data_IF_054979609030
#
_entry.id   IF_054979609030
#
_cell.length_a   1.000
_cell.length_b   1.000
_cell.length_c   1.000
_cell.angle_alpha   90.00
_cell.angle_beta   90.00
_cell.angle_gamma   90.00
#
_symmetry.space_group_name_H-M   'P 1'
#
loop_
_entity.id
_entity.type
_entity.pdbx_description
1 polymer ?
#
# COMPACT_ATOMS: atom_id res chain seq x y z
N UNK A 1 -20.38 13.19 42.74
CA UNK A 1 -20.75 12.79 41.58
C UNK A 1 -19.52 13.72 40.54
N UNK A 2 -18.35 13.46 39.89
CA UNK A 2 -17.57 14.42 39.32
C UNK A 2 -18.36 14.21 37.78
N UNK A 3 -18.58 15.54 37.71
CA UNK A 3 -18.37 16.09 35.91
C UNK A 3 -17.22 15.44 34.87
N UNK A 4 -17.23 14.44 34.21
CA UNK A 4 -15.99 14.34 33.24
C UNK A 4 -16.37 15.15 32.24
N UNK A 5 -16.23 16.09 32.14
CA UNK A 5 -16.40 16.96 30.75
C UNK A 5 -15.44 16.50 29.91
N UNK A 6 -16.11 15.59 28.94
CA UNK A 6 -15.31 15.23 27.57
C UNK A 6 -15.01 16.08 26.91
N UNK A 7 -13.48 16.67 26.81
CA UNK A 7 -13.35 17.87 25.91
C UNK A 7 -13.45 17.32 23.96
N UNK A 8 -14.32 17.43 23.73
CA UNK A 8 -14.82 17.26 22.40
C UNK A 8 -13.79 18.17 21.82
N UNK A 9 -12.61 17.11 21.61
CA UNK A 9 -11.68 17.94 20.35
C UNK A 9 -12.42 18.67 18.97
N UNK A 10 -12.52 19.84 18.89
CA UNK A 10 -12.99 20.35 17.94
C UNK A 10 -11.92 20.71 17.29
N UNK A 11 -12.14 19.93 16.02
CA UNK A 11 -10.97 20.11 14.92
C UNK A 11 -11.58 21.53 14.30
N UNK A 12 -10.26 22.24 14.81
CA UNK A 12 -10.58 23.79 14.61
C UNK A 12 -11.26 24.13 12.99
N UNK A 13 -12.23 24.66 12.45
CA UNK A 13 -12.30 24.72 10.87
C UNK A 13 -11.76 25.92 10.71
N UNK A 14 -10.80 25.84 9.74
CA UNK A 14 -9.94 26.87 9.39
C UNK A 14 -10.26 27.14 8.42
N UNK A 15 -10.70 27.79 7.57
CA UNK A 15 -10.90 28.42 6.20
C UNK A 15 -9.95 28.62 5.75
N UNK A 16 -9.34 27.77 4.54
CA UNK A 16 -7.74 27.91 3.89
C UNK A 16 -8.39 29.33 2.75
N UNK A 17 -7.72 30.21 2.37
CA UNK A 17 -8.09 31.28 1.62
C UNK A 17 -8.16 30.81 0.19
N UNK A 18 -8.81 30.76 -0.87
CA UNK A 18 -8.89 30.77 -1.82
C UNK A 18 -7.50 30.86 -3.13
N UNK A 19 -6.62 31.89 -2.26
CA UNK A 19 -5.48 32.19 -3.12
C UNK A 19 -4.33 31.54 -2.25
N UNK A 20 -4.32 30.65 -1.64
CA UNK A 20 -3.37 29.08 -1.35
C UNK A 20 -2.26 29.27 -2.54
N UNK A 21 -1.41 29.38 -1.87
CA UNK A 21 -0.12 29.07 -2.51
C UNK A 21 0.10 27.38 -1.98
N UNK A 22 0.59 26.50 -3.43
CA UNK A 22 1.06 25.07 -3.04
C UNK A 22 2.06 25.04 -2.58
N UNK A 23 3.22 25.81 -1.76
CA UNK A 23 4.25 25.98 -1.15
C UNK A 23 3.80 26.42 0.08
N UNK A 24 3.00 26.78 0.88
CA UNK A 24 2.53 26.87 2.09
C UNK A 24 1.65 25.94 2.52
N UNK A 25 2.24 25.17 3.95
CA UNK A 25 1.80 24.60 4.81
C UNK A 25 1.01 25.05 5.45
N UNK A 26 -0.46 25.28 5.77
CA UNK A 26 -1.74 25.60 6.58
C UNK A 26 -1.30 24.42 7.98
N UNK A 27 -0.91 24.99 9.10
CA UNK A 27 -0.92 24.36 10.31
C UNK A 27 -1.80 24.84 11.37
N UNK A 28 -2.76 23.55 11.58
CA UNK A 28 -4.34 24.11 12.42
C UNK A 28 -3.68 25.21 14.01
N UNK A 29 -4.27 25.69 14.46
CA UNK A 29 -4.08 26.53 16.02
C UNK A 29 -3.68 25.15 16.85
N UNK A 30 -2.88 26.14 17.85
CA UNK A 30 -3.00 25.38 19.01
C UNK A 30 -3.82 24.16 19.36
N UNK A 31 -4.11 22.95 19.72
CA UNK A 31 -2.27 22.54 20.67
C UNK A 31 -1.79 22.01 19.06
N UNK A 32 -2.04 22.04 17.64
CA UNK A 32 -1.12 21.06 16.73
C UNK A 32 -0.06 22.13 16.26
N UNK A 33 1.33 20.80 16.05
CA UNK A 33 1.94 21.33 15.69
C UNK A 33 2.52 20.90 14.73
N UNK A 34 3.23 21.71 13.32
CA UNK A 34 4.04 20.76 12.20
C UNK A 34 5.29 20.27 12.51
N UNK A 35 5.91 19.11 12.74
CA UNK A 35 7.35 18.64 12.14
C UNK A 35 7.71 18.25 11.35
N UNK A 36 8.92 18.67 10.69
CA UNK A 36 9.22 17.94 9.81
C UNK A 36 10.63 17.25 10.26
N UNK A 37 10.09 15.88 9.73
CA UNK A 37 11.20 14.61 10.21
C UNK A 37 11.75 13.97 9.04
N UNK A 38 11.29 14.30 7.80
CA UNK A 38 12.01 13.34 6.38
C UNK A 38 11.66 14.04 5.43
N UNK A 39 12.90 14.43 4.57
CA UNK A 39 12.12 14.92 3.36
C UNK A 39 13.32 14.19 2.06
N UNK A 40 12.43 13.76 1.31
CA UNK A 40 13.08 12.93 -0.37
C UNK A 40 13.32 13.76 -0.91
N UNK A 41 14.43 13.14 -1.29
CA UNK A 41 15.72 14.13 -2.57
C UNK A 41 16.22 15.61 -2.17
N UNK A 42 16.44 15.31 -0.32
CA UNK A 42 17.20 16.21 0.56
C UNK A 42 18.38 15.22 1.64
N UNK A 43 17.10 14.83 2.69
CA UNK A 43 17.85 13.51 3.53
C UNK A 43 18.60 12.63 3.03
N UNK A 44 20.02 12.14 2.94
CA UNK A 44 20.54 11.51 2.76
C UNK A 44 20.10 9.90 3.50
N UNK A 45 19.89 9.14 2.24
CA UNK A 45 19.75 7.40 3.09
C UNK A 45 20.84 6.54 2.94
N UNK A 46 21.45 5.73 3.92
CA UNK A 46 22.11 4.80 3.65
C UNK A 46 21.52 3.25 2.38
N UNK A 47 22.50 3.41 1.66
CA UNK A 47 21.72 2.26 0.51
C UNK A 47 22.15 0.44 1.03
N UNK A 48 21.75 -0.40 0.17
CA UNK A 48 21.76 -1.85 0.58
C UNK A 48 23.24 -2.48 0.12
N UNK A 49 23.96 -1.39 -0.60
CA UNK A 49 25.41 -0.93 -1.09
C UNK A 49 26.61 -0.43 0.00
N UNK A 50 25.66 0.13 0.73
CA UNK A 50 26.85 0.97 1.90
C UNK A 50 27.19 2.11 1.06
N UNK A 51 26.63 2.89 0.59
CA UNK A 51 26.60 4.23 0.32
C UNK A 51 25.55 5.33 0.52
N UNK A 52 25.95 6.49 0.79
CA UNK A 52 25.03 7.51 1.18
C UNK A 52 24.72 8.24 -0.20
N UNK A 53 23.00 8.35 -0.67
CA UNK A 53 22.59 8.94 -1.57
C UNK A 53 21.28 9.80 -1.23
N UNK A 54 20.68 10.60 -1.86
CA UNK A 54 19.85 11.51 -1.66
C UNK A 54 18.36 10.48 -1.63
N UNK A 55 17.96 10.76 -1.00
CA UNK A 55 15.91 9.52 0.03
C UNK A 55 15.57 9.97 -1.79
N UNK A 56 14.51 8.68 -1.94
CA UNK A 56 14.15 9.00 -3.70
C UNK A 56 12.52 9.98 -2.95
N UNK A 57 11.88 10.23 -3.61
CA UNK A 57 10.82 11.39 -3.33
C UNK A 57 9.45 10.70 -3.27
N UNK A 58 8.41 11.61 -3.46
CA UNK A 58 6.90 10.79 -3.76
C UNK A 58 6.80 9.96 -2.57
N UNK A 59 6.61 10.84 -1.10
CA UNK A 59 5.96 9.62 0.04
C UNK A 59 5.05 9.00 -0.39
N UNK A 60 4.52 8.14 -0.25
CA UNK A 60 3.40 7.60 0.04
C UNK A 60 3.26 7.15 1.83
N UNK A 61 3.01 5.45 1.51
CA UNK A 61 2.71 4.87 2.82
C UNK A 61 3.65 5.23 3.82
N UNK A 62 3.08 5.20 4.99
CA UNK A 62 4.34 5.56 6.14
C UNK A 62 3.89 4.33 7.43
N UNK A 63 4.55 3.73 7.51
CA UNK A 63 4.57 2.85 8.43
C UNK A 63 5.40 2.67 9.82
N UNK A 64 4.87 2.37 10.86
CA UNK A 64 5.12 1.99 12.22
C UNK A 64 5.44 0.80 12.82
N UNK A 65 6.43 0.53 12.84
CA UNK A 65 6.54 -0.84 14.30
C UNK A 65 7.24 -0.58 15.64
N UNK A 66 6.07 -0.45 16.61
CA UNK A 66 6.10 -0.58 18.23
C UNK A 66 7.91 -0.95 18.46
N UNK A 67 8.04 -0.97 19.42
CA UNK A 67 9.02 -1.77 19.99
C UNK A 67 8.50 -2.85 20.86
N UNK A 68 9.54 -3.97 21.08
CA UNK A 68 8.94 -5.12 21.28
C UNK A 68 10.14 -4.82 22.52
N UNK A 69 8.92 -6.06 23.55
CA UNK A 69 10.52 -6.75 25.08
C UNK A 69 11.88 -6.74 24.23
N UNK A 70 12.05 -8.11 22.91
CA UNK A 70 13.17 -7.93 22.22
C UNK A 70 13.87 -7.19 21.96
N UNK A 71 13.44 -6.07 21.41
CA UNK A 71 14.42 -5.02 20.87
C UNK A 71 15.39 -4.12 21.88
N UNK A 72 16.88 -4.12 21.74
CA UNK A 72 17.55 -3.64 22.53
C UNK A 72 17.96 -2.39 21.89
N UNK A 73 17.38 -1.16 22.28
CA UNK A 73 17.82 0.24 22.14
C UNK A 73 18.53 0.93 23.21
N UNK A 74 19.49 2.20 22.81
CA UNK A 74 20.33 2.70 24.14
C UNK A 74 19.24 4.06 24.41
N UNK A 75 18.80 4.83 23.39
CA UNK A 75 17.61 5.72 23.86
C UNK A 75 16.11 4.96 25.10
N UNK A 76 16.12 5.79 26.31
CA UNK A 76 14.79 5.22 26.66
C UNK A 76 13.42 6.27 26.10
N UNK A 77 14.09 7.08 25.38
CA UNK A 77 12.76 7.53 24.82
C UNK A 77 12.26 6.93 23.55
N UNK A 78 12.94 6.01 23.04
CA UNK A 78 12.60 5.63 21.51
C UNK A 78 11.68 4.54 22.10
N UNK A 79 10.58 4.96 20.65
CA UNK A 79 9.56 4.58 20.40
C UNK A 79 9.06 3.50 19.26
N UNK A 80 9.94 2.99 18.43
CA UNK A 80 9.95 2.22 17.51
C UNK A 80 10.77 3.01 16.04
N UNK A 81 10.36 2.29 14.78
CA UNK A 81 10.58 2.39 13.02
C UNK A 81 9.48 2.73 12.17
N UNK A 82 9.58 4.23 11.66
CA UNK A 82 9.33 4.49 11.10
C UNK A 82 9.54 4.04 9.56
N UNK A 83 8.96 3.51 8.52
CA UNK A 83 8.91 3.05 7.13
C UNK A 83 7.92 3.97 6.34
N UNK A 84 8.42 4.18 5.65
CA UNK A 84 8.08 5.38 4.07
C UNK A 84 8.71 5.47 3.16
N UNK A 85 7.59 4.17 1.98
CA UNK A 85 7.04 4.53 0.41
C UNK A 85 7.70 5.16 -0.15
N UNK A 86 8.24 4.93 -1.47
CA UNK A 86 8.09 5.94 -2.27
C UNK A 86 7.80 5.46 -3.90
N UNK A 87 6.66 6.33 -4.15
CA UNK A 87 6.02 6.18 -5.35
C UNK A 87 6.62 6.45 -6.37
N UNK A 88 7.66 6.15 -6.76
CA UNK A 88 8.38 6.09 -7.74
C UNK A 88 8.73 5.54 -9.13
N UNK A 89 8.65 6.10 -10.06
CA UNK A 89 9.10 5.20 -11.25
C UNK A 89 10.27 4.93 -11.58
N UNK A 90 11.05 6.07 -11.18
CA UNK A 90 12.62 6.74 -12.15
C UNK A 90 13.83 5.87 -11.55
N UNK A 91 14.67 5.14 -12.02
CA UNK A 91 15.37 3.75 -11.47
C UNK A 91 16.24 4.56 -11.04
N UNK A 92 16.98 4.29 -10.31
CA UNK A 92 18.73 4.79 -9.45
C UNK A 92 19.83 3.74 -9.75
N UNK A 93 20.68 3.43 -9.69
CA UNK A 93 21.98 2.59 -9.72
C UNK A 93 22.12 1.80 -8.16
N UNK A 94 21.21 3.10 -7.35
CA UNK A 94 21.89 2.38 -6.08
C UNK A 94 20.17 2.22 -5.05
N UNK A 95 19.59 2.41 -5.53
CA UNK A 95 18.42 2.21 -4.45
C UNK A 95 17.62 1.55 -5.61
N UNK A 96 17.44 1.20 -6.66
CA UNK A 96 17.04 0.11 -7.79
C UNK A 96 15.97 0.54 -8.39
N UNK A 97 14.85 -0.07 -9.25
CA UNK A 97 14.42 0.07 -10.57
C UNK A 97 13.01 1.06 -10.56
N UNK A 98 12.78 1.94 -9.25
CA UNK A 98 12.09 3.05 -9.21
C UNK A 98 11.10 2.64 -8.13
N UNK A 99 10.91 3.30 -7.59
CA UNK A 99 10.45 3.16 -5.79
C UNK A 99 11.30 3.14 -4.61
N UNK A 100 10.64 2.01 -3.61
CA UNK A 100 11.39 1.99 -2.87
C UNK A 100 10.64 2.16 -1.46
N UNK A 101 11.71 1.78 -0.23
CA UNK A 101 11.50 2.26 1.11
C UNK A 101 12.32 2.82 2.09
N UNK A 102 12.34 3.88 2.71
CA UNK A 102 12.99 4.60 3.78
C UNK A 102 12.81 3.67 5.32
N UNK A 103 13.06 3.95 5.77
CA UNK A 103 13.20 3.28 7.33
C UNK A 103 14.18 3.88 8.29
N UNK A 104 13.60 4.50 9.40
CA UNK A 104 14.27 5.13 10.69
C UNK A 104 14.16 5.21 12.08
N UNK A 105 14.72 5.04 13.16
CA UNK A 105 14.23 4.98 14.43
C UNK A 105 13.67 6.52 15.09
N UNK A 106 12.78 6.07 15.75
CA UNK A 106 11.81 7.72 16.73
C UNK A 106 12.43 7.66 17.97
N UNK A 107 12.44 8.65 18.39
CA UNK A 107 12.60 8.86 19.83
C UNK A 107 11.17 9.99 19.90
N UNK A 108 10.88 10.18 21.15
CA UNK A 108 9.75 11.02 21.63
C UNK A 108 10.40 11.92 22.86
N UNK A 109 10.06 13.15 22.81
CA UNK A 109 11.47 14.08 24.13
C UNK A 109 9.56 13.82 24.85
N UNK A 110 9.92 13.43 26.33
CA UNK A 110 9.07 13.17 27.34
C UNK A 110 8.34 14.10 27.73
N UNK A 111 9.11 15.47 27.59
CA UNK A 111 8.66 16.95 28.02
C UNK A 111 8.18 17.69 27.13
N UNK A 112 8.37 17.32 25.88
CA UNK A 112 8.06 18.34 24.75
C UNK A 112 7.23 17.63 23.92
N UNK A 113 6.61 16.64 23.70
CA UNK A 113 6.56 15.71 22.88
C UNK A 113 6.60 15.31 21.69
N UNK A 114 7.92 16.39 20.95
CA UNK A 114 8.85 16.66 20.23
C UNK A 114 9.30 15.09 19.82
N UNK A 115 8.73 14.89 18.32
CA UNK A 115 9.58 13.71 17.67
C UNK A 115 11.20 13.89 17.41
N UNK A 116 12.48 12.77 17.15
CA UNK A 116 13.42 13.08 16.44
C UNK A 116 14.22 11.64 16.34
N UNK A 117 15.09 11.59 15.00
CA UNK A 117 15.57 10.57 14.64
C UNK A 117 16.47 10.60 15.78
N UNK A 118 16.60 8.98 15.53
CA UNK A 118 17.78 8.43 16.82
C UNK A 118 19.06 7.78 15.23
N UNK A 119 19.81 8.29 15.15
CA UNK A 119 21.20 7.23 14.15
C UNK A 119 21.21 5.74 15.13
N UNK A 120 21.39 5.06 14.44
CA UNK A 120 21.74 3.66 14.27
C UNK A 120 22.87 3.17 13.74
N UNK A 121 23.07 1.75 14.00
CA UNK A 121 24.19 1.00 13.37
C UNK A 121 23.46 -0.40 13.01
N UNK A 122 22.97 -0.63 11.94
CA UNK A 122 22.58 -2.00 11.75
C UNK A 122 22.78 -3.36 11.14
N UNK A 123 22.73 -4.29 11.70
CA UNK A 123 23.63 -5.37 11.92
C UNK A 123 24.50 -5.75 10.73
N UNK A 124 24.17 -5.11 9.57
CA UNK A 124 24.95 -5.92 8.04
C UNK A 124 26.12 -4.46 8.04
N UNK A 125 26.37 -3.43 9.15
CA UNK A 125 27.36 -2.45 9.69
C UNK A 125 26.80 -1.08 8.34
N UNK A 126 25.89 -1.11 8.14
CA UNK A 126 25.53 0.67 7.68
C UNK A 126 25.29 1.24 8.85
N UNK A 127 25.84 2.65 8.95
CA UNK A 127 25.42 3.34 9.66
C UNK A 127 24.81 4.49 9.20
N UNK A 128 23.74 5.26 10.40
CA UNK A 128 23.30 6.59 9.79
C UNK A 128 21.87 6.99 10.57
N UNK A 129 20.93 7.82 10.03
CA UNK A 129 20.05 8.35 10.67
C UNK A 129 18.78 7.78 9.64
N UNK A 130 19.02 7.72 8.37
CA UNK A 130 18.11 7.11 7.16
C UNK A 130 18.49 5.96 6.27
N UNK A 131 17.63 4.97 6.31
CA UNK A 131 18.28 3.77 5.85
C UNK A 131 17.34 3.38 4.17
N UNK A 132 17.91 3.12 3.33
CA UNK A 132 17.12 2.65 1.95
C UNK A 132 17.10 1.20 2.29
N UNK A 133 15.83 0.57 2.25
CA UNK A 133 15.74 -0.89 2.41
C UNK A 133 16.25 -1.86 1.44
N UNK A 134 17.23 -2.52 1.60
CA UNK A 134 17.88 -3.57 1.03
C UNK A 134 16.80 -4.54 0.60
N UNK A 135 16.32 -4.16 -1.08
CA UNK A 135 15.57 -5.38 -1.78
C UNK A 135 16.61 -6.32 -2.33
N UNK A 136 17.76 -6.02 -2.32
CA UNK A 136 18.49 -7.53 -3.20
C UNK A 136 18.27 -8.80 -2.98
N UNK A 137 17.60 -8.97 -1.99
CA UNK A 137 16.95 -10.37 -1.71
C UNK A 137 15.82 -10.97 -2.55
N UNK A 138 15.56 -9.94 -3.22
CA UNK A 138 14.15 -10.22 -4.11
C UNK A 138 14.18 -9.80 -5.46
N UNK A 139 15.11 -9.50 -5.64
CA UNK A 139 15.93 -8.88 -6.78
C UNK A 139 15.07 -7.29 -7.45
N UNK A 140 14.34 -6.60 -6.43
CA UNK A 140 14.35 -5.21 -7.27
C UNK A 140 12.46 -4.93 -6.55
N UNK A 141 12.45 -3.80 -6.07
CA UNK A 141 11.08 -3.16 -6.43
C UNK A 141 11.00 -1.57 -7.19
N UNK A 142 9.55 -1.50 -7.10
CA UNK A 142 9.49 -0.45 -7.78
C UNK A 142 7.44 -0.14 -7.40
N UNK A 143 7.63 1.63 -7.75
CA UNK A 143 6.24 2.28 -7.34
C UNK A 143 5.66 1.80 -6.18
N UNK A 144 6.41 1.78 -5.07
CA UNK A 144 6.52 1.52 -3.87
C UNK A 144 5.04 2.71 -3.32
N UNK A 145 3.74 2.39 -3.42
CA UNK A 145 2.78 3.21 -2.97
C UNK A 145 2.36 3.17 -1.82
N UNK A 146 1.04 2.50 -1.80
CA UNK A 146 0.45 1.66 -0.36
C UNK A 146 0.84 1.06 0.54
N UNK A 147 0.55 0.28 1.75
CA UNK A 147 0.96 -1.02 2.22
C UNK A 147 0.20 -1.55 2.85
N UNK A 148 0.86 -1.85 3.89
CA UNK A 148 0.14 -2.91 5.10
C UNK A 148 0.99 -2.88 6.28
N UNK A 149 0.50 -1.60 7.50
CA UNK A 149 0.92 -1.48 8.96
C UNK A 149 -0.07 -3.13 9.51
N UNK A 150 0.81 -4.14 10.27
CA UNK A 150 -0.09 -5.16 11.33
C UNK A 150 -0.07 -4.49 12.58
N UNK A 151 -1.39 -4.16 13.00
CA UNK A 151 -1.83 -3.71 14.12
C UNK A 151 -1.68 -4.53 15.05
N UNK A 152 -0.79 -6.05 14.63
CA UNK A 152 -0.85 -6.54 15.57
C UNK A 152 0.66 -7.16 16.83
N UNK A 153 1.57 -6.87 15.55
CA UNK A 153 3.12 -7.32 15.77
C UNK A 153 4.27 -5.95 14.75
N UNK A 154 3.23 -4.88 14.22
CA UNK A 154 3.89 -4.24 13.74
C UNK A 154 4.92 -4.55 12.33
N UNK A 155 4.57 -5.55 11.83
CA UNK A 155 5.16 -5.74 10.48
C UNK A 155 4.81 -4.73 8.89
N UNK A 156 5.65 -4.79 8.56
CA UNK A 156 5.20 -3.94 7.52
C UNK A 156 5.52 -4.65 6.05
N UNK A 157 4.22 -4.27 4.56
CA UNK A 157 4.14 -4.76 3.32
C UNK A 157 4.86 -3.19 3.00
N UNK A 158 5.26 -3.18 1.87
CA UNK A 158 5.06 -2.36 0.76
C UNK A 158 4.45 -2.97 -0.31
N UNK A 159 3.79 -1.77 -1.14
CA UNK A 159 2.48 -2.47 -2.00
C UNK A 159 3.30 -1.83 -3.42
N UNK A 160 3.37 -2.71 -4.47
CA UNK A 160 4.27 -2.43 -5.62
C UNK A 160 2.79 -2.31 -6.70
N UNK A 161 2.93 -1.06 -7.20
CA UNK A 161 1.38 -0.17 -8.33
C UNK A 161 2.12 -0.03 -9.46
N UNK A 162 2.82 -1.35 -10.06
CA UNK A 162 3.42 -0.79 -11.55
C UNK A 162 2.17 -0.88 -12.29
N UNK A 163 1.79 0.20 -13.44
CA UNK A 163 1.25 0.53 -14.27
C UNK A 163 1.33 -0.13 -15.35
N UNK A 164 0.49 -0.90 -15.94
CA UNK A 164 -0.01 -1.46 -17.12
C UNK A 164 1.54 -2.50 -17.58
N UNK A 165 2.11 -3.08 -16.12
CA UNK A 165 3.18 -4.15 -15.95
C UNK A 165 4.43 -3.41 -16.77
N UNK A 166 4.38 -2.31 -16.53
CA UNK A 166 5.92 -1.48 -17.07
C UNK A 166 6.77 -1.75 -15.55
N UNK A 167 8.24 -1.73 -15.47
CA UNK A 167 9.03 -1.52 -14.87
C UNK A 167 9.97 -1.01 -15.43
N UNK A 168 9.86 0.47 -15.95
CA UNK A 168 11.09 1.38 -16.47
C UNK A 168 10.70 2.54 -15.89
N UNK A 169 11.77 3.55 -16.02
CA UNK A 169 11.94 4.81 -15.64
C UNK A 169 11.21 5.68 -16.70
N UNK A 170 11.09 5.33 -17.58
CA UNK A 170 10.26 5.81 -18.96
C UNK A 170 8.82 5.86 -18.84
N UNK A 171 8.23 5.72 -17.72
CA UNK A 171 6.76 6.14 -17.71
C UNK A 171 6.34 7.34 -18.61
N UNK A 172 6.40 7.66 -19.64
CA UNK A 172 5.75 8.89 -20.22
C UNK A 172 4.73 8.36 -20.69
N UNK A 173 3.38 9.01 -20.03
CA UNK A 173 1.80 8.68 -20.90
C UNK A 173 1.46 7.74 -20.72
N UNK A 174 1.95 6.84 -19.48
CA UNK A 174 1.53 5.56 -19.70
C UNK A 174 1.66 4.50 -20.60
N UNK A 175 2.70 4.87 -21.51
CA UNK A 175 3.36 3.95 -22.35
C UNK A 175 5.13 3.45 -21.68
N UNK A 176 4.51 3.24 -20.58
CA UNK A 176 6.26 2.22 -19.71
C UNK A 176 6.29 1.46 -20.15
N UNK A 177 7.38 0.65 -20.55
CA UNK A 177 8.34 -0.25 -21.25
C UNK A 177 8.45 -1.29 -20.24
N UNK A 178 8.10 -2.17 -20.55
CA UNK A 178 8.36 -4.12 -20.01
C UNK A 178 9.59 -4.26 -20.05
N UNK A 179 10.69 -4.76 -18.90
CA UNK A 179 12.23 -5.06 -18.47
C UNK A 179 11.72 -7.03 -19.44
N UNK A 180 12.02 -7.28 -20.60
CA UNK A 180 11.34 -8.40 -21.17
C UNK A 180 12.48 -9.36 -20.19
N UNK A 181 13.93 -8.75 -20.07
CA UNK A 181 14.94 -10.12 -19.63
C UNK A 181 14.48 -10.80 -18.63
N UNK A 182 15.13 -11.82 -18.81
CA UNK A 182 15.06 -13.18 -17.84
C UNK A 182 15.68 -12.40 -16.08
N UNK A 183 14.89 -12.96 -15.15
CA UNK A 183 14.66 -12.72 -14.22
C UNK A 183 14.48 -14.43 -13.33
N UNK A 184 15.48 -14.65 -12.65
CA UNK A 184 15.04 -16.09 -12.37
C UNK A 184 14.66 -15.78 -10.61
N UNK A 185 13.81 -16.19 -9.85
CA UNK A 185 13.35 -15.81 -8.42
C UNK A 185 14.09 -16.93 -7.84
N UNK A 186 14.98 -16.28 -7.10
CA UNK A 186 15.94 -17.05 -5.44
C UNK A 186 15.12 -17.60 -5.05
N UNK A 187 15.57 -18.80 -4.10
CA UNK A 187 14.89 -19.40 -3.41
C UNK A 187 13.60 -18.91 -1.90
N UNK A 188 12.59 -19.22 -1.94
CA UNK A 188 12.02 -18.50 -1.24
C UNK A 188 10.95 -19.80 -0.71
N UNK A 189 9.96 -19.08 0.56
CA UNK A 189 9.75 -20.28 1.16
C UNK A 189 8.40 -21.00 0.47
N UNK A 190 7.88 -20.05 -1.03
CA UNK A 190 6.84 -20.26 -1.75
C UNK A 190 7.67 -21.59 -2.18
N UNK A 191 7.69 -22.59 -2.44
CA UNK A 191 7.71 -23.71 -3.16
C UNK A 191 7.66 -23.53 -4.69
N UNK A 192 6.42 -23.04 -5.14
CA UNK A 192 5.81 -23.20 -6.47
C UNK A 192 6.51 -22.22 -6.94
N UNK A 193 7.04 -20.74 -7.11
CA UNK A 193 7.79 -19.27 -7.23
C UNK A 193 9.16 -20.06 -7.03
N UNK A 194 10.09 -20.85 -6.32
CA UNK A 194 11.19 -21.23 -6.49
C UNK A 194 12.04 -21.34 -8.23
N UNK A 195 13.16 -20.55 -8.27
CA UNK A 195 13.61 -20.92 -9.49
C UNK A 195 13.09 -20.37 -10.57
N UNK A 196 11.27 -20.22 -10.26
CA UNK A 196 11.34 -19.86 -12.01
C UNK A 196 12.21 -18.71 -13.08
N UNK A 197 11.97 -19.32 -13.72
CA UNK A 197 12.50 -17.89 -14.69
C UNK A 197 11.65 -16.61 -15.82
N UNK A 198 10.95 -15.92 -15.20
CA UNK A 198 10.31 -14.72 -15.40
C UNK A 198 10.72 -14.06 -16.59
N UNK A 199 10.18 -13.33 -17.24
CA UNK A 199 10.38 -11.86 -17.89
C UNK A 199 10.68 -10.93 -16.42
N UNK A 200 11.30 -9.63 -16.33
CA UNK A 200 11.75 -8.74 -15.23
C UNK A 200 10.96 -8.28 -14.57
N UNK A 201 9.86 -7.66 -15.83
CA UNK A 201 8.72 -6.81 -15.76
C UNK A 201 7.29 -7.61 -14.62
N UNK A 202 7.50 -9.07 -14.68
CA UNK A 202 6.84 -9.81 -13.89
C UNK A 202 7.16 -10.17 -12.52
N UNK A 203 8.65 -9.20 -11.91
CA UNK A 203 9.09 -9.40 -10.74
C UNK A 203 7.87 -8.41 -9.67
N UNK A 204 7.53 -7.65 -10.38
CA UNK A 204 6.78 -6.51 -9.81
C UNK A 204 5.41 -7.05 -9.74
N UNK A 205 4.96 -5.71 -8.95
CA UNK A 205 3.18 -6.35 -8.80
C UNK A 205 2.70 -6.85 -7.67
N UNK A 206 3.69 -7.27 -6.32
CA UNK A 206 3.67 -7.34 -5.77
C UNK A 206 2.98 -7.26 -3.95
N UNK A 207 2.73 -7.51 -2.99
CA UNK A 207 3.48 -6.99 -1.72
C UNK A 207 4.30 -7.61 -1.18
N UNK A 208 5.49 -6.68 -0.43
CA UNK A 208 6.69 -6.91 -0.31
C UNK A 208 6.75 -6.68 1.32
N UNK A 209 7.07 -8.03 1.82
CA UNK A 209 7.24 -8.08 3.32
C UNK A 209 8.83 -7.22 3.96
N UNK A 210 8.66 -6.49 4.94
CA UNK A 210 10.00 -5.43 5.36
C UNK A 210 9.78 -5.83 6.64
N UNK A 211 11.43 -6.06 7.11
CA UNK A 211 11.73 -5.58 8.51
C UNK A 211 12.56 -4.23 8.51
N UNK A 212 11.74 -3.65 8.81
CA UNK A 212 11.95 -2.24 9.61
C UNK A 212 13.33 -1.94 10.18
N UNK A 213 13.28 -3.10 11.05
CA UNK A 213 14.95 -2.84 12.18
C UNK A 213 16.09 -3.13 11.59
N UNK A 214 15.86 -4.04 10.51
CA UNK A 214 16.83 -4.30 9.98
C UNK A 214 17.09 -3.70 8.31
N UNK A 215 16.62 -2.82 8.07
CA UNK A 215 16.12 -2.55 6.60
C UNK A 215 16.02 -3.20 5.40
N UNK A 216 15.80 -3.88 5.42
CA UNK A 216 15.77 -4.90 4.68
C UNK A 216 14.55 -5.87 4.08
N UNK A 217 14.55 -6.04 2.93
CA UNK A 217 13.06 -6.74 2.09
C UNK A 217 13.39 -8.78 2.45
N UNK A 218 12.48 -8.88 3.16
CA UNK A 218 12.32 -10.50 3.15
C UNK A 218 11.81 -11.41 2.23
N UNK A 219 10.78 -11.14 1.55
CA UNK A 219 9.94 -11.60 0.67
C UNK A 219 8.92 -10.86 -0.13
N UNK A 220 8.43 -11.49 -1.30
CA UNK A 220 7.60 -11.29 -2.22
C UNK A 220 6.16 -12.40 -1.94
N UNK A 221 5.07 -11.58 -1.55
CA UNK A 221 4.20 -12.25 -0.86
C UNK A 221 3.47 -13.06 -2.55
N UNK A 222 4.16 -14.11 -3.31
CA UNK A 222 3.76 -14.51 -4.55
C UNK A 222 2.06 -15.35 -4.11
N UNK A 223 1.97 -15.97 -3.37
CA UNK A 223 0.62 -16.48 -2.66
C UNK A 223 -0.71 -15.42 -2.48
N UNK A 224 -0.53 -14.04 -2.75
CA UNK A 224 -1.29 -13.41 -2.77
C UNK A 224 -2.12 -12.58 -3.85
N UNK A 225 -1.05 -13.70 -5.03
CA UNK A 225 -1.18 -13.17 -6.74
C UNK A 225 -0.84 -11.59 -6.68
N UNK A 226 -0.55 -11.62 -8.17
CA UNK A 226 -0.09 -10.50 -8.63
C UNK A 226 -0.91 -9.47 -9.38
N UNK A 227 -1.19 -8.75 -8.81
CA UNK A 227 -2.16 -6.97 -9.19
C UNK A 227 -1.26 -6.13 -8.60
N UNK A 228 -1.70 -4.73 -9.56
CA UNK A 228 -1.12 -3.43 -8.74
C UNK A 228 -1.38 -2.91 -7.83
N UNK A 229 -1.26 -3.20 -6.14
CA UNK A 229 -1.71 -3.45 -5.38
C UNK A 229 -1.11 -1.98 -4.73
N UNK A 230 -2.45 -1.37 -4.13
CA UNK A 230 -2.32 0.00 -3.73
C UNK A 230 -1.59 0.10 -2.13
N UNK A 231 -2.90 -0.68 -1.47
CA UNK A 231 -3.01 -1.25 0.15
C UNK A 231 -3.59 -2.04 0.48
N UNK A 232 -3.56 -2.55 2.00
CA UNK A 232 -4.09 -3.58 2.88
C UNK A 232 -4.29 -3.60 3.95
N UNK A 233 -4.60 -4.19 4.79
CA UNK A 233 -4.82 -4.12 6.61
C UNK A 233 -4.39 -5.76 6.88
N UNK A 234 -4.66 -6.09 7.33
CA UNK A 234 -4.40 -7.33 8.35
C UNK A 234 -5.82 -6.96 9.28
N UNK A 235 -6.58 -8.15 9.61
CA UNK A 235 -7.50 -7.73 10.51
C UNK A 235 -7.30 -8.85 12.10
N UNK A 236 -8.05 -8.54 13.23
CA UNK A 236 -7.51 -8.66 14.35
C UNK A 236 -7.81 -9.81 14.60
N UNK A 237 -7.38 -10.99 13.79
CA UNK A 237 -7.08 -12.38 14.11
C UNK A 237 -5.80 -12.81 13.44
N UNK A 238 -5.04 -11.88 13.27
CA UNK A 238 -3.65 -11.89 13.10
C UNK A 238 -3.76 -13.01 11.50
N UNK A 239 -4.66 -13.14 10.85
CA UNK A 239 -4.91 -14.40 10.15
C UNK A 239 -5.12 -13.79 8.56
N UNK A 240 -6.43 -12.83 8.35
CA UNK A 240 -7.00 -12.60 7.39
C UNK A 240 -6.34 -11.24 7.15
N UNK A 241 -6.32 -11.11 5.32
CA UNK A 241 -5.66 -9.62 4.80
C UNK A 241 -6.34 -9.33 3.93
N UNK A 242 -6.59 -8.37 3.86
CA UNK A 242 -7.68 -7.63 3.02
C UNK A 242 -6.41 -6.93 2.28
N UNK A 243 -6.97 -6.44 0.58
CA UNK A 243 -5.95 -5.83 -0.01
C UNK A 243 -6.94 -5.27 -1.09
N UNK A 244 -6.77 -4.29 -1.64
CA UNK A 244 -7.27 -3.37 -2.89
C UNK A 244 -6.22 -3.11 -3.91
N UNK A 245 -6.50 -3.22 -5.06
CA UNK A 245 -5.68 -2.90 -6.55
C UNK A 245 -6.00 -1.54 -7.28
N UNK A 246 -5.38 -0.70 -6.80
CA UNK A 246 -5.49 0.88 -8.10
C UNK A 246 -5.35 0.10 -9.64
N UNK A 247 -6.83 -0.16 -9.59
CA UNK A 247 -6.67 -0.25 -11.36
C UNK A 247 -8.33 0.01 -11.90
N UNK A 248 -8.39 0.15 -13.15
CA UNK A 248 -9.64 -0.05 -13.52
C UNK A 248 -9.18 -1.33 -14.54
N UNK A 249 -10.48 -2.47 -14.30
CA UNK A 249 -10.81 -2.30 -12.74
C UNK A 249 -9.88 -3.13 -12.29
N UNK A 250 -10.29 -2.39 -10.99
CA UNK A 250 -9.92 -2.74 -9.37
C UNK A 250 -10.34 -4.59 -8.87
N UNK A 251 -9.69 -4.37 -7.88
CA UNK A 251 -10.35 -5.83 -7.45
C UNK A 251 -10.06 -5.60 -5.80
N UNK A 252 -10.90 -6.17 -5.08
CA UNK A 252 -10.76 -6.36 -3.64
C UNK A 252 -10.90 -8.02 -3.30
N UNK A 253 -9.58 -8.11 -2.44
CA UNK A 253 -9.01 -9.26 -3.03
C UNK A 253 -8.48 -10.02 -1.21
N UNK A 254 -9.01 -11.13 -0.78
CA UNK A 254 -8.48 -11.45 1.10
C UNK A 254 -7.68 -12.85 0.58
N UNK A 255 -6.54 -12.68 1.68
CA UNK A 255 -5.90 -13.90 1.68
C UNK A 255 -6.07 -14.40 3.25
N UNK A 256 -6.17 -15.67 3.47
CA UNK A 256 -6.43 -16.40 4.88
C UNK A 256 -4.89 -17.30 5.09
N UNK A 257 -4.81 -16.88 6.03
CA UNK A 257 -3.68 -17.84 6.52
C UNK A 257 -4.11 -19.11 6.90
N UNK A 258 -3.43 -20.02 7.40
CA UNK A 258 -3.70 -21.22 7.52
C UNK A 258 -2.99 -21.61 9.48
N UNK A 259 -2.34 -20.41 9.83
CA UNK A 259 -1.87 -20.09 10.68
C UNK A 259 -2.29 -18.57 11.07
N UNK A 260 -2.47 -17.99 11.93
CA UNK A 260 -2.36 -16.76 12.43
C UNK A 260 -0.95 -15.96 12.96
N UNK A 261 -0.42 -15.05 12.32
CA UNK A 261 0.72 -14.51 12.03
C UNK A 261 1.82 -14.84 11.00
N UNK A 262 1.28 -15.95 10.09
CA UNK A 262 2.03 -16.76 9.56
C UNK A 262 1.42 -16.72 7.99
N UNK A 263 1.99 -15.65 7.35
CA UNK A 263 1.04 -15.38 5.90
C UNK A 263 2.31 -16.36 4.54
N UNK A 264 3.08 -17.75 4.99
CA UNK A 264 3.51 -18.25 3.83
C UNK A 264 2.88 -19.41 3.43
N UNK A 265 1.80 -19.48 3.94
CA UNK A 265 0.68 -20.59 3.51
C UNK A 265 -0.85 -20.32 3.82
N UNK A 266 -2.11 -20.25 2.89
CA UNK A 266 -3.00 -19.77 3.06
C UNK A 266 -3.81 -20.03 1.83
N UNK A 267 -5.55 -19.87 1.85
CA UNK A 267 -6.04 -19.42 0.59
C UNK A 267 -6.15 -18.03 0.10
N UNK A 268 -6.06 -17.95 -1.26
CA UNK A 268 -6.58 -16.76 -1.75
C UNK A 268 -7.77 -16.29 -2.84
N UNK A 269 -8.48 -15.16 -1.85
CA UNK A 269 -9.75 -15.49 -2.69
C UNK A 269 -9.85 -14.01 -3.39
N UNK A 270 -10.58 -13.85 -4.17
CA UNK A 270 -11.67 -12.33 -4.61
C UNK A 270 -13.26 -12.30 -3.89
N UNK A 271 -13.11 -10.87 -4.16
CA UNK A 271 -14.39 -10.57 -4.07
C UNK A 271 -15.45 -10.70 -5.22
N UNK A 272 -16.81 -11.17 -5.06
CA UNK A 272 -17.87 -11.69 -5.74
C UNK A 272 -19.15 -11.31 -5.29
N UNK A 273 -19.44 -10.06 -5.30
CA UNK A 273 -20.85 -9.29 -4.67
C UNK A 273 -21.93 -10.12 -4.65
N UNK A 274 -22.52 -10.58 -5.93
CA UNK A 274 -23.92 -11.78 -5.94
C UNK A 274 -23.44 -12.92 -5.45
N UNK A 275 -22.28 -13.20 -5.22
CA UNK A 275 -22.05 -14.58 -4.81
C UNK A 275 -23.20 -15.01 -3.55
N UNK A 276 -23.72 -16.30 -4.11
CA UNK A 276 -25.05 -16.69 -3.14
C UNK A 276 -23.82 -17.35 -2.07
N UNK A 277 -24.32 -16.80 -0.57
CA UNK A 277 -23.71 -17.00 1.22
C UNK A 277 -22.77 -16.92 1.52
N UNK A 278 -21.63 -16.88 0.41
CA UNK A 278 -20.52 -16.01 0.58
C UNK A 278 -19.80 -14.95 -0.26
N UNK A 279 -19.44 -13.67 -0.41
CA UNK A 279 -18.82 -12.97 -1.21
C UNK A 279 -17.50 -13.60 -1.76
N UNK A 280 -17.05 -14.48 -1.24
CA UNK A 280 -15.53 -14.96 -1.83
C UNK A 280 -15.49 -15.84 -2.49
N UNK A 281 -14.82 -16.11 -3.63
CA UNK A 281 -14.22 -17.10 -4.53
C UNK A 281 -13.12 -17.06 -4.13
N UNK A 282 -12.27 -18.71 -4.05
CA UNK A 282 -10.65 -19.12 -4.04
C UNK A 282 -10.26 -19.00 -5.12
N UNK A 283 -9.51 -18.36 -5.09
CA UNK A 283 -8.22 -18.80 -6.40
C UNK A 283 -7.09 -19.43 -6.14
N UNK A 284 -6.88 -20.98 -6.61
CA UNK A 284 -6.29 -21.31 -6.29
C UNK A 284 -4.39 -21.01 -6.71
N UNK A 285 -3.86 -20.61 -5.49
CA UNK A 285 -2.69 -19.96 -5.03
C UNK A 285 -1.46 -21.27 -5.03
N UNK A 286 -1.48 -22.59 -5.39
CA UNK A 286 -0.88 -23.79 -5.60
C UNK A 286 -0.08 -23.59 -6.74
N UNK A 287 -0.36 -22.72 -7.30
CA UNK A 287 0.16 -22.49 -8.79
C UNK A 287 0.96 -21.37 -9.16
N UNK A 288 2.64 -21.17 -9.22
CA UNK A 288 3.18 -19.61 -9.58
C UNK A 288 2.53 -19.04 -10.70
N UNK A 289 1.71 -20.10 -12.10
CA UNK A 289 1.71 -19.33 -12.88
C UNK A 289 -0.04 -18.91 -12.96
N UNK A 290 -0.82 -19.27 -11.76
CA UNK A 290 -2.30 -18.69 -11.40
C UNK A 290 -2.09 -17.48 -10.86
N UNK A 291 -0.72 -17.20 -10.01
CA UNK A 291 -0.60 -16.17 -9.10
C UNK A 291 0.05 -15.09 -10.36
N UNK A 292 0.57 -15.47 -11.39
CA UNK A 292 1.53 -14.50 -12.37
C UNK A 292 0.17 -13.70 -12.99
N UNK A 293 -1.05 -14.57 -12.97
CA UNK A 293 -2.33 -14.04 -14.10
C UNK A 293 -3.36 -14.05 -13.33
N UNK A 294 -3.21 -13.62 -11.90
CA UNK A 294 -4.35 -13.50 -10.84
C UNK A 294 -5.28 -12.39 -11.31
N UNK A 295 -5.36 -11.71 -11.71
CA UNK A 295 -6.28 -10.78 -12.24
C UNK A 295 -6.91 -10.78 -13.10
N UNK A 296 -6.75 -11.61 -14.35
CA UNK A 296 -7.49 -12.71 -15.63
C UNK A 296 -8.06 -13.77 -15.21
N UNK A 297 -7.59 -14.23 -13.98
CA UNK A 297 -8.51 -15.43 -13.22
C UNK A 297 -9.46 -14.66 -12.64
N UNK A 298 -9.34 -13.90 -11.75
CA UNK A 298 -10.34 -13.12 -10.71
C UNK A 298 -11.32 -12.48 -11.44
N UNK A 299 -10.92 -11.78 -12.85
CA UNK A 299 -12.02 -11.41 -13.61
C UNK A 299 -12.89 -12.93 -14.03
N UNK A 300 -12.31 -13.56 -14.55
CA UNK A 300 -12.53 -14.74 -15.61
C UNK A 300 -13.90 -15.24 -14.32
N UNK A 301 -13.39 -15.26 -13.21
CA UNK A 301 -13.92 -16.16 -11.68
C UNK A 301 -15.13 -15.10 -11.64
N UNK A 302 -15.28 -13.84 -12.25
CA UNK A 302 -17.10 -12.84 -11.98
C UNK A 302 -16.13 -12.03 -10.43
N UNK A 303 -15.13 -11.91 -10.10
CA UNK A 303 -15.00 -11.17 -9.56
C UNK A 303 -15.40 -9.62 -9.57
N UNK A 304 -16.64 -8.90 -8.51
CA UNK A 304 -16.73 -7.71 -8.24
C UNK A 304 -15.24 -6.36 -9.13
N UNK A 305 -16.25 -5.84 -9.95
CA UNK A 305 -14.92 -4.71 -10.19
C UNK A 305 -15.14 -3.61 -9.38
N UNK A 306 -13.74 -2.98 -9.32
CA UNK A 306 -14.07 -1.07 -8.75
C UNK A 306 -13.35 -0.43 -9.27
N UNK A 307 -13.43 0.92 -8.92
CA UNK A 307 -12.80 1.86 -9.60
C UNK A 307 -11.94 2.66 -9.36
N UNK A 308 -10.79 2.01 -9.26
CA UNK A 308 -9.37 2.66 -7.92
C UNK A 308 -9.11 2.44 -7.21
N UNK A 309 -9.29 1.13 -7.09
CA UNK A 309 -9.39 0.93 -5.24
C UNK A 309 -8.01 1.04 -4.52
N UNK A 310 -8.46 2.09 -3.69
CA UNK A 310 -6.85 2.17 -3.16
C UNK A 310 -6.44 1.75 -1.55
N UNK A 311 -6.49 2.45 -0.75
CA UNK A 311 -6.46 2.50 1.12
C UNK A 311 -7.59 1.41 1.17
N UNK A 312 -7.09 0.41 2.05
CA UNK A 312 -7.89 -0.69 2.90
C UNK A 312 -7.45 -0.76 4.30
N UNK A 313 -8.62 -0.45 5.09
CA UNK A 313 -8.06 -0.48 6.51
C UNK A 313 -9.07 -1.16 7.42
N UNK A 314 -8.64 -1.33 8.70
CA UNK A 314 -10.03 -1.88 9.19
C UNK A 314 -10.21 -0.78 10.96
N UNK A 315 -11.32 -1.12 11.20
CA UNK A 315 -11.57 -0.56 12.83
C UNK A 315 -11.27 -1.76 13.47
N UNK A 316 -10.75 -1.65 14.54
CA UNK A 316 -10.12 -2.51 15.42
C UNK A 316 -10.91 -2.43 15.93
N UNK A 317 -11.88 -1.56 16.77
CA UNK A 317 -13.04 -1.80 17.77
C UNK A 317 -14.13 -2.54 16.92
N UNK A 318 -14.18 -2.51 15.96
CA UNK A 318 -15.85 -3.54 15.32
C UNK A 318 -15.44 -4.26 14.35
N UNK A 319 -14.02 -4.84 13.63
CA UNK A 319 -13.58 -5.47 12.92
C UNK A 319 -13.79 -4.75 11.56
N UNK A 320 -15.06 -3.93 11.22
CA UNK A 320 -15.27 -3.84 9.73
C UNK A 320 -13.99 -2.81 9.12
N UNK A 321 -13.67 -3.05 7.31
CA UNK A 321 -13.21 -3.22 6.76
C UNK A 321 -13.97 -1.72 5.49
N UNK A 322 -12.87 -0.60 5.94
CA UNK A 322 -12.87 0.54 4.95
C UNK A 322 -12.02 0.82 4.53
N UNK A 323 -12.62 0.92 2.54
CA UNK A 323 -11.87 1.10 1.41
C UNK A 323 -12.41 2.78 0.64
N UNK A 324 -11.43 3.10 -0.01
CA UNK A 324 -11.60 4.28 -0.92
C UNK A 324 -11.60 3.70 -1.97
N UNK A 325 -12.35 4.23 -2.63
CA UNK A 325 -11.90 4.34 -3.91
C UNK A 325 -11.99 5.69 -4.90
N UNK A 326 -10.61 6.11 -5.50
CA UNK A 326 -10.31 7.49 -5.87
C UNK A 326 -11.39 8.62 -6.79
N UNK A 327 -11.87 7.16 -7.47
CA UNK A 327 -12.73 7.68 -9.02
C UNK A 327 -12.09 7.94 -10.28
N UNK A 328 -12.69 8.28 -11.14
CA UNK A 328 -11.70 8.48 -12.11
C UNK A 328 -12.87 9.70 -13.15
N UNK A 329 -12.10 10.86 -13.81
CA UNK A 329 -12.52 11.94 -14.64
C UNK A 329 -12.58 11.61 -15.99
N UNK A 330 -12.34 10.24 -16.26
CA UNK A 330 -12.28 9.83 -17.51
C UNK A 330 -13.10 8.61 -18.06
N UNK A 331 -14.35 8.37 -18.48
CA UNK A 331 -14.80 7.84 -18.73
C UNK A 331 -14.20 6.38 -19.83
N UNK A 332 -13.46 5.04 -19.25
CA UNK A 332 -13.25 4.93 -19.85
C UNK A 332 -14.42 3.95 -20.16
N UNK A 333 -15.14 3.78 -21.60
CA UNK A 333 -16.34 2.97 -21.45
C UNK A 333 -16.22 1.90 -20.76
N UNK A 334 -15.37 0.82 -20.26
CA UNK A 334 -15.86 -0.13 -20.24
C UNK A 334 -15.77 -0.42 -18.38
N UNK A 335 -15.18 0.95 -17.80
CA UNK A 335 -15.35 0.34 -16.58
C UNK A 335 -16.49 0.56 -16.05
N UNK A 336 -17.37 1.83 -15.97
CA UNK A 336 -18.95 2.23 -15.63
C UNK A 336 -19.79 0.54 -15.52
N UNK A 337 -19.57 0.04 -17.04
CA UNK A 337 -20.36 -0.73 -17.44
C UNK A 337 -19.76 -2.22 -16.58
N UNK A 338 -18.59 -2.11 -16.30
CA UNK A 338 -18.05 -3.10 -15.63
C UNK A 338 -18.75 -2.72 -14.08
N UNK A 339 -18.47 -1.95 -13.68
CA UNK A 339 -18.71 -1.38 -12.26
C UNK A 339 -20.45 -1.24 -11.73
N UNK A 340 -20.93 -0.91 -12.75
CA UNK A 340 -22.57 -1.48 -12.55
C UNK A 340 -23.08 -2.31 -12.74
N UNK A 341 -22.13 -3.55 -13.70
CA UNK A 341 -22.40 -5.16 -13.52
C UNK A 341 -22.19 -6.06 -12.32
N UNK A 342 -20.65 -5.18 -11.45
CA UNK A 342 -20.82 -5.57 -10.37
C UNK A 342 -21.63 -5.80 -9.18
N UNK A 343 -22.49 -4.75 -9.16
CA UNK A 343 -23.12 -3.82 -8.15
C UNK A 343 -23.19 -2.97 -7.23
N UNK A 344 -21.60 -2.57 -7.80
CA UNK A 344 -21.00 -2.03 -6.44
C UNK A 344 -21.52 -0.37 -6.39
N UNK A 345 -21.97 0.14 -7.35
CA UNK A 345 -22.82 1.43 -7.70
C UNK A 345 -24.03 1.55 -6.65
N UNK A 346 -23.78 2.05 -5.61
CA UNK A 346 -24.89 2.48 -4.94
C UNK A 346 -26.73 2.87 -5.82
N UNK A 347 -27.68 3.04 -5.66
CA UNK A 347 -29.13 2.93 -6.41
C UNK A 347 -28.79 4.45 -6.74
N UNK A 348 -28.45 5.08 -5.81
CA UNK A 348 -28.42 6.65 -5.64
C UNK A 348 -27.14 7.46 -6.68
N UNK A 349 -26.14 6.73 -6.98
CA UNK A 349 -25.01 6.91 -8.01
C UNK A 349 -25.53 7.06 -9.36
N UNK A 350 -26.14 5.48 -9.58
CA UNK A 350 -27.11 5.77 -10.79
C UNK A 350 -28.14 6.86 -11.02
N UNK A 351 -28.77 6.78 -9.86
CA UNK A 351 -30.14 8.11 -10.24
C UNK A 351 -29.62 9.47 -10.20
N UNK A 352 -27.99 9.72 -9.64
CA UNK A 352 -27.54 10.91 -9.82
C UNK A 352 -26.95 11.26 -11.32
N UNK A 353 -26.13 10.07 -11.93
CA UNK A 353 -26.20 10.26 -13.45
C UNK A 353 -27.27 10.41 -14.47
N UNK A 354 -28.37 9.39 -14.15
CA UNK A 354 -29.60 9.47 -14.80
C UNK A 354 -30.06 11.51 -14.52
N UNK A 355 -29.93 11.67 -13.55
CA UNK A 355 -30.83 13.25 -13.18
C UNK A 355 -29.78 14.26 -13.89
N UNK A 356 -28.36 13.58 -14.35
CA UNK A 356 -27.64 14.64 -14.96
C UNK A 356 -27.43 15.08 -16.35
N UNK A 357 -28.49 13.64 -17.23
CA UNK A 357 -29.30 13.40 -18.00
C UNK A 357 -28.21 12.61 -18.99
N UNK A 358 -27.76 11.49 -18.02
CA UNK A 358 -26.89 10.49 -18.77
C UNK A 358 -27.88 9.50 -19.61
N UNK A 359 -27.48 9.26 -20.88
CA UNK A 359 -28.29 8.30 -21.71
C UNK A 359 -27.50 6.97 -21.70
N UNK A 360 -26.61 6.35 -20.66
CA UNK A 360 -25.87 5.37 -21.05
C UNK A 360 -24.75 5.44 -19.96
N UNK A 361 -24.40 4.13 -19.68
CA UNK A 361 -23.04 4.24 -18.74
C UNK A 361 -21.71 4.58 -19.63
N UNK A 362 -21.58 4.96 -20.88
CA UNK A 362 -20.59 5.71 -21.26
C UNK A 362 -20.77 7.56 -21.28
N UNK A 363 -21.76 7.52 -20.82
CA UNK A 363 -22.13 8.90 -20.61
C UNK A 363 -20.85 10.05 -19.67
N UNK A 364 -20.84 11.00 -19.79
CA UNK A 364 -20.54 11.80 -18.89
C UNK A 364 -21.02 11.87 -17.59
N UNK A 365 -21.81 11.79 -17.61
CA UNK A 365 -22.53 11.68 -16.12
C UNK A 365 -22.52 10.80 -15.32
N UNK A 366 -21.77 9.77 -15.74
CA UNK A 366 -21.51 8.61 -14.84
C UNK A 366 -20.36 8.33 -14.21
N UNK A 367 -19.11 9.90 -14.43
CA UNK A 367 -17.77 10.08 -13.96
C UNK A 367 -18.17 10.28 -12.56
N UNK A 368 -17.25 9.20 -11.82
CA UNK A 368 -16.85 9.62 -10.53
C UNK A 368 -15.94 10.32 -10.11
N UNK A 369 -15.68 12.08 -10.12
CA UNK A 369 -15.23 13.11 -10.02
C UNK A 369 -14.84 12.84 -8.59
N UNK A 370 -15.42 12.36 -7.37
CA UNK A 370 -14.93 12.56 -6.04
C UNK A 370 -14.67 11.20 -5.12
N UNK A 371 -14.97 10.19 -5.96
CA UNK A 371 -14.50 8.93 -4.96
C UNK A 371 -15.44 8.48 -4.00
N UNK A 372 -15.14 7.25 -3.20
CA UNK A 372 -16.07 6.93 -2.06
C UNK A 372 -15.48 6.22 -0.84
N UNK A 373 -15.94 6.40 0.10
CA UNK A 373 -15.65 5.22 0.89
C UNK A 373 -16.54 4.15 0.94
N UNK A 374 -16.26 3.08 0.83
CA UNK A 374 -17.10 1.84 1.12
C UNK A 374 -16.50 1.03 2.28
N UNK A 375 -17.54 0.43 2.98
CA UNK A 375 -17.98 -0.40 4.14
C UNK A 375 -17.96 -1.67 3.76
N UNK A 376 -17.28 -2.64 4.05
CA UNK A 376 -17.35 -4.08 4.44
C UNK A 376 -17.39 -4.33 6.05
N UNK A 377 -18.54 -5.71 6.07
CA UNK A 377 -18.70 -5.90 7.37
C UNK A 377 -18.20 -7.65 7.28
N UNK A 378 -17.29 -7.87 7.48
CA UNK A 378 -17.06 -9.52 7.31
C UNK A 378 -17.64 -10.54 7.98
#
# INVERSE_FOLDING_TARGET
FGLVSMAQSQFPTTMVDTDWDATTVVVPPSPFQLQVLFIGGEDMVQTGLNEEVPAKQWHDFIGFTPLTAEDCVDDPNTIGWASVNHEMIIADDKIGDGGGMTTFLLGRNPSTDELYIIPQTLSDGREGDFFNVDFSAIGETGMNCGGINSNIDGRVWSAEEWFRNSNNDVYDSGNGVRDISDYTIKYTEFEMANFQTIPKYQNFNWMVEIDPRASKAIRKQYNWGRQPFEGGTIANDNQTVYMGADATPGLFTKFVADTPGDFTSGTTYVYKHDNAGDPWVEIDNSNFSNMLNFTDLAIAAGATMFNRLEWVTINKNNGKIYMTETGRDNPASSWSDDATAGGVYAAHHIQRAIDQGATGPDDAAYWDYYGRVLEYDP
#
